data_IF_040810510900
#
_entry.id   IF_040810510900
#
_cell.length_a   1.000
_cell.length_b   1.000
_cell.length_c   1.000
_cell.angle_alpha   90.00
_cell.angle_beta   90.00
_cell.angle_gamma   90.00
#
_symmetry.space_group_name_H-M   'P 1'
#
loop_
_entity.id
_entity.type
_entity.pdbx_description
1 polymer ?
#
# COMPACT_ATOMS: atom_id res chain seq x y z
N UNK A 1 -7.47 5.14 -17.92
CA UNK A 1 -7.10 4.02 -16.64
C UNK A 1 -7.22 4.59 -15.76
N UNK A 2 -9.11 4.58 -14.59
CA UNK A 2 -8.99 4.61 -13.42
C UNK A 2 -8.83 3.88 -12.43
N UNK A 3 -8.11 4.55 -11.86
CA UNK A 3 -7.39 3.63 -10.14
C UNK A 3 -7.76 4.44 -8.89
N UNK A 4 -8.52 3.29 -8.05
CA UNK A 4 -8.24 4.06 -6.51
C UNK A 4 -7.22 3.51 -5.86
N UNK A 5 -6.51 4.05 -4.73
CA UNK A 5 -5.68 3.86 -4.17
C UNK A 5 -6.13 3.67 -2.29
N UNK A 6 -6.08 2.93 -2.24
CA UNK A 6 -6.26 2.71 -0.50
C UNK A 6 -5.11 2.69 0.49
N UNK A 7 -4.66 3.28 1.10
CA UNK A 7 -3.83 3.47 2.16
C UNK A 7 -4.55 3.39 4.35
N UNK A 8 -4.54 2.20 4.36
CA UNK A 8 -4.94 2.38 5.71
C UNK A 8 -3.93 2.40 6.39
N UNK A 9 -3.90 3.48 7.76
CA UNK A 9 -3.00 3.96 8.93
C UNK A 9 -3.83 3.36 10.01
N UNK A 10 -2.55 3.52 11.23
CA UNK A 10 -3.29 4.17 12.38
C UNK A 10 -4.71 4.51 13.05
N UNK A 11 -4.72 5.92 12.33
CA UNK A 11 -5.93 6.92 12.81
C UNK A 11 -6.39 7.45 11.81
N UNK A 12 -6.22 6.94 10.54
CA UNK A 12 -6.77 7.26 9.34
C UNK A 12 -6.92 6.19 8.22
N UNK A 13 -7.48 6.11 7.09
CA UNK A 13 -7.86 5.89 6.09
C UNK A 13 -7.49 6.81 4.81
N UNK A 14 -6.18 6.66 4.11
CA UNK A 14 -5.69 7.46 3.09
C UNK A 14 -6.51 7.13 1.93
N UNK A 15 -7.04 7.68 0.74
CA UNK A 15 -7.43 7.25 -0.82
C UNK A 15 -7.13 8.11 -1.63
N UNK A 16 -6.88 7.75 -2.57
CA UNK A 16 -6.64 8.99 -3.98
C UNK A 16 -7.25 8.03 -5.17
N UNK A 17 -7.69 8.87 -5.69
CA UNK A 17 -8.41 8.19 -7.54
C UNK A 17 -7.64 9.05 -8.34
N UNK A 18 -7.06 8.25 -9.33
CA UNK A 18 -6.02 8.49 -10.25
C UNK A 18 -6.79 8.41 -11.63
N UNK A 19 -7.41 9.44 -12.94
CA UNK A 19 -6.83 8.68 -14.19
C UNK A 19 -5.66 9.06 -15.03
N UNK A 20 -5.49 7.31 -15.65
CA UNK A 20 -3.95 7.79 -15.51
C UNK A 20 -2.92 7.73 -14.29
N UNK A 21 -2.25 8.91 -14.75
CA UNK A 21 -1.20 9.75 -13.94
C UNK A 21 -2.11 10.90 -13.07
N UNK A 22 -3.00 11.51 -13.54
CA UNK A 22 -3.49 12.81 -13.32
C UNK A 22 -4.33 12.72 -11.86
N UNK A 23 -3.95 13.00 -10.56
CA UNK A 23 -5.12 13.19 -9.67
C UNK A 23 -6.25 13.92 -9.70
N UNK A 24 -7.69 13.00 -9.21
CA UNK A 24 -8.77 13.57 -9.20
C UNK A 24 -9.61 13.88 -8.00
N UNK A 25 -8.65 12.63 -7.31
CA UNK A 25 -8.94 12.75 -5.26
C UNK A 25 -7.79 12.67 -4.60
N UNK A 26 -7.22 13.06 -3.59
CA UNK A 26 -6.47 12.92 -2.55
C UNK A 26 -7.33 13.20 -1.54
N UNK A 27 -7.75 12.00 -0.48
CA UNK A 27 -8.39 12.45 0.77
C UNK A 27 -7.94 11.47 1.91
N UNK A 28 -7.83 12.26 2.80
CA UNK A 28 -7.53 11.61 4.31
C UNK A 28 -8.98 11.69 5.39
N UNK A 29 -9.36 9.92 5.11
CA UNK A 29 -10.20 9.99 6.75
C UNK A 29 -10.02 9.42 7.52
N UNK A 30 -9.98 10.84 8.29
CA UNK A 30 -9.34 10.42 10.28
C UNK A 30 -10.31 9.84 10.50
N UNK A 31 -10.02 8.89 11.35
CA UNK A 31 -10.79 8.29 12.64
C UNK A 31 -10.18 9.06 13.78
N UNK A 32 -12.02 9.01 14.37
CA UNK A 32 -11.31 9.28 16.22
C UNK A 32 -10.66 8.31 17.24
N UNK A 33 -10.19 8.22 18.42
CA UNK A 33 -9.80 7.45 19.33
C UNK A 33 -10.83 6.41 19.47
N UNK A 34 -12.44 7.25 20.17
CA UNK A 34 -13.70 6.68 20.36
C UNK A 34 -14.15 5.85 18.95
N UNK A 35 -14.05 6.16 17.89
CA UNK A 35 -14.38 5.90 16.87
C UNK A 35 -13.63 3.90 16.76
N UNK A 36 -12.61 4.20 16.78
CA UNK A 36 -11.57 2.90 16.89
C UNK A 36 -11.38 1.81 17.79
N UNK A 37 -12.08 2.95 19.31
CA UNK A 37 -12.07 1.88 20.96
C UNK A 37 -13.12 1.09 20.54
N UNK A 38 -13.98 1.31 19.79
CA UNK A 38 -15.61 -0.15 19.07
C UNK A 38 -15.18 -1.09 19.00
N UNK A 39 -13.58 -1.50 18.80
CA UNK A 39 -12.97 -2.62 17.64
C UNK A 39 -12.06 -3.13 18.57
N UNK A 40 -12.11 -4.44 19.09
CA UNK A 40 -11.51 -5.16 19.86
C UNK A 40 -10.14 -5.35 18.97
N UNK A 41 -9.66 -5.39 17.63
CA UNK A 41 -9.18 -6.20 17.05
C UNK A 41 -8.87 -4.96 15.48
N UNK A 42 -7.71 -4.71 15.29
CA UNK A 42 -7.53 -4.16 14.05
C UNK A 42 -8.80 -4.47 12.70
N UNK A 43 -8.21 -5.70 12.64
CA UNK A 43 -9.46 -6.40 11.74
C UNK A 43 -10.78 -6.15 11.71
N UNK A 44 -11.02 -5.96 12.62
CA UNK A 44 -12.60 -6.09 12.83
C UNK A 44 -13.23 -4.64 12.11
N UNK A 45 -12.30 -3.75 12.04
CA UNK A 45 -12.15 -2.37 11.64
C UNK A 45 -12.37 -2.67 10.18
N UNK A 46 -12.48 -3.55 9.34
CA UNK A 46 -12.39 -4.02 8.07
C UNK A 46 -13.58 -3.26 7.43
N UNK A 47 -15.14 -3.56 7.84
CA UNK A 47 -16.34 -3.24 7.51
C UNK A 47 -16.21 -1.96 7.64
N UNK A 48 -15.96 -1.28 8.67
CA UNK A 48 -15.71 0.24 9.03
C UNK A 48 -15.31 0.89 8.09
N UNK A 49 -13.99 0.90 7.88
CA UNK A 49 -12.97 1.49 7.06
C UNK A 49 -12.95 0.95 5.40
N UNK A 50 -14.07 -0.34 5.25
CA UNK A 50 -14.58 -0.04 3.55
C UNK A 50 -15.71 0.97 3.26
N UNK A 51 -16.58 0.82 4.69
CA UNK A 51 -17.66 1.81 4.11
C UNK A 51 -17.34 3.31 3.98
N UNK A 52 -16.30 3.39 4.87
CA UNK A 52 -15.99 4.87 4.95
C UNK A 52 -15.30 5.67 3.84
N UNK A 53 -15.03 4.68 2.94
CA UNK A 53 -14.14 4.35 1.48
C UNK A 53 -15.16 5.12 0.69
N UNK A 54 -16.01 4.13 0.69
CA UNK A 54 -17.64 4.59 -0.27
C UNK A 54 -18.15 5.64 -0.15
N UNK A 55 -18.39 6.52 1.13
CA UNK A 55 -19.12 7.54 1.74
C UNK A 55 -18.09 8.58 1.40
N UNK A 56 -16.84 8.18 1.65
CA UNK A 56 -16.06 9.36 1.29
C UNK A 56 -16.04 9.48 -0.33
N UNK A 57 -16.06 8.47 -1.10
CA UNK A 57 -16.20 8.74 -2.97
C UNK A 57 -17.44 9.56 -3.29
N UNK A 58 -18.75 9.23 -2.45
CA UNK A 58 -19.76 9.40 -2.71
C UNK A 58 -19.51 11.22 -2.57
N UNK A 59 -19.36 10.99 -1.42
CA UNK A 59 -19.41 13.04 -0.66
C UNK A 59 -18.44 13.45 -1.79
N UNK A 60 -17.43 13.32 -2.64
CA UNK A 60 -16.25 14.01 -3.55
C UNK A 60 -17.21 13.68 -4.75
N UNK A 61 -18.54 13.14 -4.82
CA UNK A 61 -19.09 13.18 -6.32
C UNK A 61 -17.94 12.23 -7.32
N UNK A 62 -17.32 11.29 -6.80
CA UNK A 62 -16.45 10.26 -7.45
C UNK A 62 -17.24 9.39 -7.82
N UNK A 63 -17.85 8.77 -9.12
CA UNK A 63 -18.16 7.49 -9.42
C UNK A 63 -17.73 6.07 -8.95
N UNK A 64 -18.45 5.45 -8.29
CA UNK A 64 -17.39 4.11 -8.29
C UNK A 64 -17.44 3.21 -9.73
N UNK A 65 -16.59 3.34 -10.26
CA UNK A 65 -16.47 3.00 -11.29
C UNK A 65 -14.95 3.19 -11.22
N UNK A 66 -14.01 1.97 -11.78
CA UNK A 66 -12.82 1.78 -11.45
C UNK A 66 -12.22 0.51 -12.30
N UNK A 67 -10.66 0.66 -12.86
CA UNK A 67 -10.22 -0.21 -13.91
C UNK A 67 -9.55 -1.21 -13.06
N UNK A 68 -9.11 -0.58 -11.34
CA UNK A 68 -7.79 -1.17 -10.57
C UNK A 68 -8.53 -0.78 -9.50
N UNK A 69 -8.22 -1.39 -8.36
CA UNK A 69 -8.13 -0.89 -6.99
C UNK A 69 -6.85 -1.80 -6.57
N UNK A 70 -6.05 -0.81 -5.74
CA UNK A 70 -4.89 -1.21 -5.07
C UNK A 70 -4.74 -0.52 -3.93
N UNK A 71 -4.66 -1.88 -3.23
CA UNK A 71 -4.49 -1.68 -1.28
C UNK A 71 -2.85 -0.96 -1.33
N UNK A 72 -2.57 -0.76 -0.27
CA UNK A 72 -0.86 -0.65 0.92
C UNK A 72 -1.29 -2.29 0.94
N UNK A 73 0.13 -2.60 0.52
CA UNK A 73 -0.20 -4.38 0.70
C UNK A 73 0.27 -4.51 2.27
N UNK A 74 -0.45 -5.47 3.17
CA UNK A 74 -0.68 -5.84 4.55
C UNK A 74 0.62 -6.38 5.09
N UNK A 75 1.20 -6.86 5.88
CA UNK A 75 2.05 -7.82 6.66
C UNK A 75 1.97 -9.55 6.32
N UNK A 76 2.26 -9.77 4.59
CA UNK A 76 1.98 -11.28 4.23
C UNK A 76 3.29 -11.31 4.35
N UNK A 77 3.57 -13.18 3.79
CA UNK A 77 4.97 -13.53 3.84
C UNK A 77 5.66 -12.64 2.93
N UNK A 78 6.72 -13.00 3.18
CA UNK A 78 8.08 -11.97 2.98
C UNK A 78 8.12 -12.11 0.40
N UNK A 79 8.19 -11.01 0.05
CA UNK A 79 7.71 -11.29 -1.14
C UNK A 79 9.01 -10.43 -1.97
N UNK A 80 9.38 -10.15 -3.28
CA UNK A 80 9.98 -9.38 -3.91
C UNK A 80 9.51 -8.33 -4.00
N UNK A 81 10.29 -7.00 -4.30
CA UNK A 81 9.28 -6.01 -4.54
C UNK A 81 8.63 -5.79 -5.91
N UNK A 82 7.28 -5.52 -6.35
CA UNK A 82 6.41 -4.82 -7.09
C UNK A 82 5.52 -5.09 -6.80
N UNK A 83 4.54 -5.30 -7.95
CA UNK A 83 3.09 -5.17 -8.52
C UNK A 83 2.18 -6.11 -8.22
N UNK A 84 1.33 -6.74 -7.14
CA UNK A 84 0.72 -8.43 -7.53
C UNK A 84 -0.61 -7.93 -7.18
N UNK A 85 -1.30 -8.91 -8.30
CA UNK A 85 -2.55 -9.03 -8.16
C UNK A 85 -2.92 -10.03 -6.73
N UNK A 86 -4.00 -9.58 -5.89
CA UNK A 86 -4.16 -9.85 -5.08
C UNK A 86 -4.64 -11.31 -5.63
N UNK A 87 -4.31 -12.59 -4.56
CA UNK A 87 -5.13 -13.56 -4.52
C UNK A 87 -5.43 -14.25 -2.81
N UNK A 88 -5.86 -15.29 -3.41
CA UNK A 88 -6.15 -15.88 -1.90
C UNK A 88 -5.20 -15.95 -0.62
N UNK A 89 -3.97 -16.44 -0.93
CA UNK A 89 -2.86 -16.70 -0.48
C UNK A 89 -2.62 -15.12 0.19
N UNK A 90 -2.93 -14.23 -0.59
CA UNK A 90 -2.20 -12.81 0.29
C UNK A 90 -3.48 -12.36 1.27
N UNK A 91 -4.62 -12.48 0.80
CA UNK A 91 -5.97 -12.37 1.52
C UNK A 91 -6.17 -13.33 3.17
N UNK A 92 -5.54 -14.22 2.63
CA UNK A 92 -5.47 -15.23 4.40
C UNK A 92 -4.18 -14.53 4.88
N UNK A 93 -3.32 -14.15 4.16
CA UNK A 93 -1.56 -14.00 5.16
C UNK A 93 -2.16 -12.60 5.67
N UNK A 94 -3.05 -11.18 5.18
CA UNK A 94 -3.31 -10.16 5.74
C UNK A 94 -4.76 -10.63 7.00
N UNK A 95 -5.71 -11.41 6.98
CA UNK A 95 -6.44 -11.96 8.33
C UNK A 95 -5.50 -12.68 9.25
N UNK A 96 -4.45 -13.60 9.02
CA UNK A 96 -4.10 -14.33 9.92
C UNK A 96 -2.66 -14.00 10.21
N UNK A 97 -2.27 -12.39 9.94
CA UNK A 97 -1.03 -11.82 9.71
C UNK A 97 -0.84 -11.73 11.21
N UNK A 98 1.34 -12.13 11.30
CA UNK A 98 1.63 -12.10 13.04
C UNK A 98 1.98 -11.11 13.89
N UNK A 99 1.71 -9.64 13.10
CA UNK A 99 1.42 -8.71 13.52
C UNK A 99 -0.07 -8.00 13.37
N UNK A 100 -0.89 -7.47 13.74
CA UNK A 100 -1.74 -6.60 13.52
C UNK A 100 -1.39 -5.38 13.37
N UNK A 101 -1.71 -4.70 12.13
CA UNK A 101 -1.75 -3.77 12.01
C UNK A 101 -2.68 -2.48 10.54
N UNK A 102 -3.22 -1.94 10.40
CA UNK A 102 -4.07 -1.04 10.23
C UNK A 102 -3.56 -1.21 8.79
N UNK A 103 -2.52 -1.50 7.90
CA UNK A 103 -1.93 -2.04 6.62
C UNK A 103 -2.67 -3.27 5.93
N UNK A 104 -3.38 -4.40 6.98
CA UNK A 104 -3.35 -5.64 6.35
C UNK A 104 -5.04 -5.53 6.04
N UNK A 105 -5.11 -4.22 6.25
CA UNK A 105 -6.59 -4.17 5.79
C UNK A 105 -6.79 -3.58 4.39
N UNK A 106 -5.58 -2.84 3.77
CA UNK A 106 -5.67 -2.47 2.35
C UNK A 106 -5.78 -3.75 1.26
N UNK A 107 -5.08 -4.67 1.65
CA UNK A 107 -5.08 -5.69 0.77
C UNK A 107 -6.58 -5.97 0.58
N UNK A 108 -7.19 -6.11 1.65
CA UNK A 108 -8.44 -6.88 1.78
C UNK A 108 -9.80 -6.19 1.24
N UNK A 109 -9.74 -4.54 2.01
CA UNK A 109 -10.64 -3.72 1.37
C UNK A 109 -10.37 -3.68 -0.08
N UNK A 110 -9.38 -3.76 -0.44
CA UNK A 110 -8.97 -3.47 -2.28
C UNK A 110 -9.54 -4.48 -2.95
N UNK A 111 -9.57 -5.84 -2.45
CA UNK A 111 -10.32 -6.85 -2.82
C UNK A 111 -11.65 -7.18 -3.32
N UNK A 112 -11.73 -6.71 -2.15
CA UNK A 112 -13.41 -6.67 -1.49
C UNK A 112 -14.30 -5.91 -2.59
N UNK A 113 -13.80 -4.49 -2.65
CA UNK A 113 -14.55 -3.15 -3.33
C UNK A 113 -13.90 -3.84 -5.18
N UNK A 114 -13.00 -4.56 -5.36
CA UNK A 114 -12.76 -4.88 -6.81
C UNK A 114 -14.02 -5.62 -7.05
N UNK A 115 -14.47 -6.43 -6.33
CA UNK A 115 -15.16 -7.87 -6.64
C UNK A 115 -16.77 -7.21 -7.10
N UNK A 116 -16.51 -5.91 -6.18
CA UNK A 116 -18.29 -5.32 -6.76
C UNK A 116 -18.38 -4.26 -7.48
N UNK A 117 -17.55 -4.74 -8.86
CA UNK A 117 -17.53 -3.76 -10.12
C UNK A 117 -16.72 -4.85 -11.29
N UNK A 118 -17.67 -5.14 -12.30
CA UNK A 118 -17.37 -5.82 -13.28
C UNK A 118 -16.21 -5.44 -14.36
N UNK A 119 -15.10 -6.83 -14.19
CA UNK A 119 -13.88 -6.40 -14.88
C UNK A 119 -12.76 -5.36 -13.97
N UNK A 120 -13.09 -5.16 -12.78
CA UNK A 120 -12.30 -4.36 -11.70
C UNK A 120 -11.26 -5.18 -11.29
N UNK A 121 -10.08 -5.25 -10.98
CA UNK A 121 -9.17 -6.27 -10.68
C UNK A 121 -8.35 -5.32 -9.40
N UNK A 122 -8.01 -6.22 -8.48
CA UNK A 122 -7.38 -5.75 -7.07
C UNK A 122 -6.02 -6.10 -7.01
N UNK A 123 -5.01 -5.19 -6.24
CA UNK A 123 -3.80 -5.09 -6.64
C UNK A 123 -3.07 -4.54 -5.24
N UNK A 124 -1.68 -5.06 -4.96
CA UNK A 124 -1.18 -4.33 -3.97
C UNK A 124 0.26 -4.14 -4.64
N UNK A 125 1.24 -3.12 -3.82
CA UNK A 125 2.68 -2.78 -4.23
C UNK A 125 3.25 -2.58 -3.35
N UNK A 126 4.20 -3.17 -3.69
CA UNK A 126 5.59 -2.60 -2.94
C UNK A 126 5.44 -2.72 -1.16
N UNK A 127 4.45 -3.98 -0.26
CA UNK A 127 4.17 -4.14 0.58
C UNK A 127 5.10 -3.87 1.85
N UNK A 128 5.15 -3.77 2.81
CA UNK A 128 6.15 -3.47 4.19
C UNK A 128 7.02 -4.60 4.14
N UNK A 129 6.59 -5.87 3.97
CA UNK A 129 7.31 -7.13 3.35
C UNK A 129 8.49 -7.39 2.61
N UNK A 130 8.54 -6.19 1.49
CA UNK A 130 9.38 -6.64 0.63
C UNK A 130 10.91 -6.88 0.92
N UNK A 131 10.80 -8.18 0.73
CA UNK A 131 12.44 -9.02 1.15
C UNK A 131 13.63 -8.53 0.07
N UNK A 132 14.35 -8.09 -0.24
CA UNK A 132 15.52 -8.02 -0.83
C UNK A 132 16.96 -8.10 -0.29
N UNK A 133 16.92 -8.61 0.92
CA UNK A 133 17.65 -8.79 1.79
C UNK A 133 19.53 -9.88 1.37
N UNK A 134 20.26 -9.43 1.20
CA UNK A 134 21.31 -10.50 1.28
C UNK A 134 21.69 -11.66 1.83
N UNK A 135 21.67 -12.60 1.55
CA UNK A 135 22.04 -13.75 2.74
C UNK A 135 22.68 -13.28 4.01
N UNK A 136 24.17 -12.58 3.63
CA UNK A 136 24.77 -11.77 4.48
C UNK A 136 24.36 -11.13 5.48
N UNK A 137 23.58 -10.08 4.98
CA UNK A 137 22.34 -9.28 5.90
C UNK A 137 21.49 -9.77 6.91
N UNK A 138 21.54 -11.12 6.50
CA UNK A 138 20.59 -11.95 7.11
C UNK A 138 21.16 -12.46 8.72
N UNK A 139 22.19 -12.55 8.76
CA UNK A 139 22.97 -12.64 10.00
C UNK A 139 22.94 -12.04 11.14
N UNK A 140 22.57 -12.33 12.07
CA UNK A 140 22.53 -11.65 13.07
C UNK A 140 23.18 -11.83 14.29
N UNK A 141 23.95 -10.89 15.48
CA UNK A 141 24.62 -11.66 16.68
C UNK A 141 23.99 -12.63 17.17
N UNK A 142 23.20 -13.22 16.77
CA UNK A 142 22.08 -14.51 17.63
C UNK A 142 21.23 -15.36 16.74
N UNK A 143 21.83 -16.81 16.95
CA UNK A 143 21.25 -17.38 15.92
C UNK A 143 20.00 -17.68 15.90
N UNK A 144 19.38 -17.03 17.71
CA UNK A 144 17.98 -17.21 17.47
C UNK A 144 17.03 -16.11 17.22
N UNK A 145 17.81 -15.15 17.01
CA UNK A 145 17.07 -13.91 16.30
C UNK A 145 17.35 -13.43 14.87
N UNK A 146 16.63 -14.15 13.52
CA UNK A 146 17.08 -13.82 12.70
C UNK A 146 16.24 -12.22 11.94
N UNK A 147 16.99 -12.02 11.14
CA UNK A 147 16.82 -10.53 10.73
C UNK A 147 15.74 -10.71 10.01
N UNK A 148 14.38 -9.67 9.89
CA UNK A 148 13.01 -9.77 9.58
C UNK A 148 12.93 -8.25 8.98
N UNK A 149 12.43 -8.25 7.83
CA UNK A 149 12.53 -6.95 6.90
C UNK A 149 11.14 -6.32 7.10
N UNK A 150 10.99 -5.53 7.73
CA UNK A 150 10.03 -4.60 7.87
C UNK A 150 10.10 -3.25 7.50
N UNK A 151 9.78 -2.23 6.19
CA UNK A 151 10.32 -1.37 5.99
C UNK A 151 9.11 -0.83 4.92
N UNK A 152 9.20 0.82 4.86
CA UNK A 152 8.38 1.39 3.70
C UNK A 152 8.48 1.25 2.51
N UNK A 153 8.94 -0.02 1.93
CA UNK A 153 9.33 0.05 0.83
C UNK A 153 8.90 0.61 -0.26
N UNK A 154 7.37 1.22 -0.37
CA UNK A 154 6.79 1.45 -1.39
C UNK A 154 6.79 2.67 -1.72
N UNK A 155 7.02 3.86 -0.39
CA UNK A 155 7.21 5.39 -0.66
C UNK A 155 8.38 5.63 -0.42
N UNK A 156 9.65 4.92 -0.46
CA UNK A 156 11.14 5.58 -0.49
C UNK A 156 11.86 4.73 -1.58
N UNK A 157 10.58 3.99 -2.49
CA UNK A 157 11.11 3.47 -4.03
C UNK A 157 9.92 5.14 -4.63
N UNK A 158 9.02 5.25 -4.55
CA UNK A 158 8.46 6.10 -4.96
C UNK A 158 9.19 7.17 -5.04
N UNK A 159 9.76 8.01 -4.13
CA UNK A 159 10.44 9.36 -3.72
C UNK A 159 11.78 8.74 -4.72
N UNK A 160 12.35 8.18 -4.61
CA UNK A 160 13.19 8.00 -5.52
C UNK A 160 13.69 8.09 -6.96
N UNK A 161 12.75 6.88 -7.42
CA UNK A 161 11.96 6.87 -9.07
C UNK A 161 11.48 8.56 -9.31
N UNK A 162 10.67 9.17 -8.53
CA UNK A 162 10.60 10.79 -8.79
C UNK A 162 11.59 11.36 -8.77
N UNK A 163 12.67 11.41 -7.68
CA UNK A 163 13.47 12.12 -7.99
C UNK A 163 15.19 11.98 -9.09
N UNK A 164 14.51 10.89 -9.68
CA UNK A 164 15.23 10.08 -11.18
C UNK A 164 14.75 10.76 -12.08
N UNK A 165 13.46 10.99 -12.33
CA UNK A 165 12.56 11.23 -13.30
C UNK A 165 12.69 13.15 -13.23
N UNK A 166 12.94 13.57 -12.04
CA UNK A 166 13.36 14.99 -12.13
C UNK A 166 14.64 14.79 -12.55
N UNK A 167 15.74 14.59 -12.04
CA UNK A 167 16.95 15.06 -12.34
C UNK A 167 17.01 14.72 -13.82
N UNK A 168 16.15 13.67 -14.49
CA UNK A 168 16.32 13.09 -16.00
C UNK A 168 15.82 14.45 -16.99
N UNK A 169 14.43 15.50 -15.93
CA UNK A 169 13.87 15.91 -16.96
C UNK A 169 14.44 17.33 -16.75
N UNK A 170 15.52 17.64 -15.78
CA UNK A 170 16.28 18.48 -15.48
C UNK A 170 17.63 18.70 -16.45
N UNK A 171 18.00 17.34 -16.71
CA UNK A 171 19.27 17.25 -17.80
C UNK A 171 18.90 16.14 -18.46
N UNK A 172 17.81 16.59 -19.64
CA UNK A 172 17.89 15.91 -20.80
C UNK A 172 18.92 14.47 -21.22
N UNK A 173 20.24 15.55 -22.13
CA UNK A 173 21.44 15.12 -22.46
C UNK A 173 21.48 14.01 -20.96
N UNK A 174 21.49 13.65 -20.01
CA UNK A 174 22.11 12.93 -19.31
C UNK A 174 21.03 12.10 -18.24
N UNK A 175 20.35 11.69 -19.17
CA UNK A 175 19.53 10.85 -18.21
C UNK A 175 19.85 9.96 -17.02
N UNK A 176 19.21 10.11 -15.93
CA UNK A 176 19.68 9.37 -14.23
C UNK A 176 18.48 8.20 -14.93
N UNK A 177 19.02 6.71 -14.14
CA UNK A 177 17.89 5.54 -13.99
C UNK A 177 18.03 5.76 -12.58
N UNK A 178 16.92 5.07 -11.97
CA UNK A 178 17.01 4.95 -10.26
C UNK A 178 17.31 4.05 -9.85
N UNK A 179 18.16 3.29 -10.98
CA UNK A 179 19.05 1.77 -10.21
C UNK A 179 20.41 2.68 -10.25
N UNK A 180 20.78 3.20 -10.84
CA UNK A 180 22.23 4.10 -10.68
C UNK A 180 22.38 5.20 -9.59
N UNK A 181 21.13 5.26 -9.03
CA UNK A 181 21.39 5.99 -7.86
C UNK A 181 21.56 5.41 -6.54
N UNK A 182 22.63 6.18 -5.80
CA UNK A 182 23.09 5.65 -4.08
C UNK A 182 22.41 6.88 -3.33
N UNK A 183 20.90 6.41 -2.99
CA UNK A 183 20.31 7.23 -1.78
C UNK A 183 20.29 6.66 -0.88
N UNK A 184 20.46 7.55 -0.03
CA UNK A 184 19.59 7.78 1.17
C UNK A 184 18.27 8.18 1.15
N UNK A 185 17.16 7.68 1.35
CA UNK A 185 15.92 7.99 2.07
C UNK A 185 15.36 7.88 3.74
N UNK A 186 15.49 9.33 4.05
CA UNK A 186 15.18 9.21 5.55
C UNK A 186 13.00 8.98 5.57
N UNK A 187 12.90 8.62 6.44
CA UNK A 187 11.55 8.46 6.86
C UNK A 187 10.80 8.73 8.08
#
# INVERSE_FOLDING_TARGET
MKILAINPGSTSTKIAVYEDTMPQLVYSIRHSVEELAQFPHVIDQFEFRKQLVLEALARHDIPFEFDAIIGRGGLLKPIPGGVYEVNDAMLNDCRHAMRSHACNLGCLIAHELAVMLPGCRSFIADPGVVDELDEIARITGSPMMPRVVIWHALNQRAIARRYAAECSANNPAHPVKYEDLNLIVCH
#
